data_IF_910812347554
#
_entry.id   IF_910812347554
#
_cell.length_a   1.000
_cell.length_b   1.000
_cell.length_c   1.000
_cell.angle_alpha   90.00
_cell.angle_beta   90.00
_cell.angle_gamma   90.00
#
_symmetry.space_group_name_H-M   'P 1'
#
loop_
_entity.id
_entity.type
_entity.pdbx_description
1 polymer ?
#
# COMPACT_ATOMS: atom_id res chain seq x y z
N UNK A 1 -16.58 23.70 57.35
CA UNK A 1 -16.16 22.85 55.85
C UNK A 1 -14.89 22.96 55.47
N UNK A 2 -14.51 21.26 55.87
CA UNK A 2 -13.28 20.88 55.20
C UNK A 2 -13.02 20.88 53.69
N UNK A 3 -12.57 21.62 52.92
CA UNK A 3 -12.23 21.50 51.83
C UNK A 3 -11.20 20.33 51.20
N UNK A 4 -11.51 19.11 50.62
CA UNK A 4 -10.58 18.30 50.84
C UNK A 4 -9.61 19.13 49.07
N UNK A 5 -8.56 19.21 49.64
CA UNK A 5 -7.42 19.22 48.54
C UNK A 5 -7.51 17.67 47.64
N UNK A 6 -8.01 17.81 46.55
CA UNK A 6 -8.12 17.00 45.59
C UNK A 6 -6.68 16.98 45.11
N UNK A 7 -5.91 15.39 45.07
CA UNK A 7 -4.43 14.79 44.45
C UNK A 7 -4.62 15.42 43.04
N UNK A 8 -4.32 15.98 42.57
CA UNK A 8 -4.03 15.84 40.82
C UNK A 8 -2.93 15.24 40.67
N UNK A 9 -3.39 13.68 40.36
CA UNK A 9 -2.38 12.98 39.94
C UNK A 9 -1.82 13.34 38.69
N UNK A 10 -0.72 14.09 38.72
CA UNK A 10 0.09 14.27 37.27
C UNK A 10 0.33 13.39 36.90
N UNK A 11 0.86 12.82 35.27
CA UNK A 11 1.82 12.12 34.55
C UNK A 11 2.83 12.37 35.15
N UNK A 12 3.92 11.32 35.52
CA UNK A 12 5.19 11.51 36.00
C UNK A 12 6.05 11.50 34.71
N UNK A 13 7.29 12.27 34.47
CA UNK A 13 8.31 12.30 33.16
C UNK A 13 8.97 11.18 32.86
N UNK A 14 9.31 10.18 34.20
CA UNK A 14 9.59 8.82 33.85
C UNK A 14 8.89 7.51 33.17
N UNK A 15 7.56 7.94 33.13
CA UNK A 15 6.56 7.49 32.89
C UNK A 15 6.75 7.77 31.37
N UNK A 16 6.42 8.92 31.06
CA UNK A 16 6.82 9.27 29.52
C UNK A 16 8.16 8.79 29.11
N UNK A 17 9.35 8.57 29.40
CA UNK A 17 10.33 8.53 29.11
C UNK A 17 10.22 6.91 28.48
N UNK A 18 9.87 6.30 29.60
CA UNK A 18 9.99 4.07 29.63
C UNK A 18 8.62 3.86 28.13
N UNK A 19 7.88 4.76 28.15
CA UNK A 19 6.54 5.07 27.28
C UNK A 19 7.40 5.26 25.85
N UNK A 20 8.20 6.33 25.46
CA UNK A 20 9.19 6.86 24.58
C UNK A 20 9.82 5.97 24.04
N UNK A 21 10.45 5.28 25.06
CA UNK A 21 11.43 4.05 24.89
C UNK A 21 11.01 2.66 24.17
N UNK A 22 10.03 2.31 25.07
CA UNK A 22 9.66 1.01 24.01
C UNK A 22 8.47 1.34 22.89
N UNK A 23 8.09 2.31 22.39
CA UNK A 23 7.75 2.73 20.85
C UNK A 23 9.02 3.39 20.29
N UNK A 24 9.76 3.50 20.59
CA UNK A 24 11.56 3.60 19.64
C UNK A 24 11.63 2.51 19.46
N UNK A 25 11.87 1.77 20.66
CA UNK A 25 12.52 -0.02 20.02
C UNK A 25 11.43 -0.24 19.19
N UNK A 26 9.68 -0.40 19.21
CA UNK A 26 8.95 -1.34 18.23
C UNK A 26 9.24 -0.26 16.82
N UNK A 27 9.81 1.01 16.90
CA UNK A 27 9.27 2.03 15.82
C UNK A 27 10.52 1.49 14.69
N UNK A 28 11.64 1.42 15.61
CA UNK A 28 13.09 0.85 14.77
C UNK A 28 12.54 -0.33 13.77
N UNK A 29 12.00 -1.37 14.85
CA UNK A 29 11.84 -2.37 13.71
C UNK A 29 10.84 -2.64 12.94
N UNK A 30 9.80 -1.99 13.25
CA UNK A 30 8.16 -2.02 12.33
C UNK A 30 8.39 -1.54 10.96
N UNK A 31 9.56 0.20 11.15
CA UNK A 31 9.70 1.03 9.77
C UNK A 31 10.24 0.34 8.81
N UNK A 32 11.22 0.05 8.76
CA UNK A 32 12.04 -1.01 7.67
C UNK A 32 10.79 -2.31 6.90
N UNK A 33 10.46 -3.26 7.84
CA UNK A 33 9.61 -4.35 7.75
C UNK A 33 8.15 -3.82 7.39
N UNK A 34 7.52 -2.38 7.84
CA UNK A 34 6.47 -1.92 6.76
C UNK A 34 6.97 -1.36 5.16
N UNK A 35 8.07 -0.86 5.17
CA UNK A 35 8.49 -0.54 3.81
C UNK A 35 8.65 -1.74 2.99
N UNK A 36 9.43 -2.85 3.57
CA UNK A 36 9.50 -3.99 2.73
C UNK A 36 8.45 -4.48 2.26
N UNK A 37 7.21 -4.56 3.20
CA UNK A 37 6.01 -5.25 2.42
C UNK A 37 5.22 -4.39 1.98
N UNK A 38 5.48 -3.13 2.04
CA UNK A 38 4.47 -2.14 1.30
C UNK A 38 5.14 -2.01 -0.36
N UNK A 39 6.22 -2.65 -0.51
CA UNK A 39 7.41 -2.34 -1.84
C UNK A 39 7.12 -3.71 -2.51
N UNK A 40 6.64 -5.10 -1.85
CA UNK A 40 6.54 -5.94 -2.31
C UNK A 40 4.99 -5.86 -2.40
N UNK A 41 3.79 -5.18 -1.90
CA UNK A 41 2.27 -5.12 -2.19
C UNK A 41 2.25 -4.50 -3.87
N UNK A 42 3.44 -2.85 -3.93
CA UNK A 42 3.25 -2.45 -5.10
C UNK A 42 3.96 -3.54 -6.17
N UNK A 43 4.82 -4.44 -5.97
CA UNK A 43 4.94 -5.59 -7.12
C UNK A 43 3.98 -6.34 -7.09
N UNK A 44 3.59 -6.91 -6.42
CA UNK A 44 1.75 -8.23 -6.60
C UNK A 44 0.85 -7.39 -7.04
N UNK A 45 1.21 -5.86 -7.05
CA UNK A 45 -0.08 -4.94 -7.77
C UNK A 45 -0.24 -4.96 -8.76
N UNK A 46 1.35 -4.76 -9.46
CA UNK A 46 1.48 -4.48 -11.35
C UNK A 46 1.99 -5.97 -11.84
N UNK A 47 2.12 -7.25 -11.33
CA UNK A 47 1.79 -8.26 -11.27
C UNK A 47 1.12 -8.98 -11.94
N UNK A 48 -0.43 -8.76 -10.35
CA UNK A 48 -1.83 -8.42 -11.01
C UNK A 48 -1.74 -7.79 -12.13
N UNK A 49 -2.48 -6.66 -12.65
CA UNK A 49 -2.19 -5.55 -13.35
C UNK A 49 -1.33 -6.63 -14.91
N UNK A 50 -0.62 -6.99 -14.91
CA UNK A 50 0.14 -7.72 -15.94
C UNK A 50 -0.72 -9.20 -16.72
N UNK A 51 -0.66 -9.61 -15.64
CA UNK A 51 -1.84 -10.99 -15.61
C UNK A 51 -3.03 -10.68 -16.04
N UNK A 52 -4.09 -9.89 -15.83
CA UNK A 52 -4.51 -9.28 -16.23
C UNK A 52 -4.63 -9.21 -17.82
N UNK A 53 -3.58 -7.83 -18.14
CA UNK A 53 -3.03 -7.41 -19.32
C UNK A 53 -3.22 -9.15 -20.29
N UNK A 54 -2.15 -9.93 -20.00
CA UNK A 54 -2.00 -11.16 -20.05
C UNK A 54 -3.00 -11.76 -20.59
N UNK A 55 -3.60 -12.03 -19.59
CA UNK A 55 -5.34 -12.65 -19.87
C UNK A 55 -6.19 -12.48 -21.39
N UNK A 56 -6.15 -11.17 -21.18
CA UNK A 56 -7.12 -10.22 -22.37
C UNK A 56 -6.65 -10.42 -23.49
N UNK A 57 -4.92 -10.52 -23.50
CA UNK A 57 -4.56 -10.53 -24.66
C UNK A 57 -4.21 -11.69 -25.34
N UNK A 58 -4.55 -12.69 -24.68
CA UNK A 58 -4.49 -14.66 -24.84
C UNK A 58 -5.81 -14.76 -24.99
N UNK A 59 -7.36 -13.95 -24.37
CA UNK A 59 -8.49 -13.57 -25.07
C UNK A 59 -8.74 -13.06 -26.29
N UNK A 60 -8.23 -12.65 -26.70
CA UNK A 60 -7.91 -11.14 -27.73
C UNK A 60 -7.35 -12.39 -29.19
N UNK A 61 -6.17 -13.32 -28.58
CA UNK A 61 -5.69 -14.08 -29.83
C UNK A 61 -6.17 -15.23 -30.13
N UNK A 62 -6.97 -15.89 -29.23
CA UNK A 62 -7.56 -16.98 -29.11
C UNK A 62 -9.32 -16.85 -30.61
N UNK A 63 -9.25 -15.57 -30.55
CA UNK A 63 -10.73 -15.39 -31.59
C UNK A 63 -9.97 -14.55 -32.71
N UNK A 64 -8.88 -14.76 -32.61
CA UNK A 64 -8.01 -14.37 -34.38
C UNK A 64 -7.69 -15.82 -35.14
N UNK A 65 -7.76 -15.45 -36.22
CA UNK A 65 -7.57 -17.05 -37.44
C UNK A 65 -6.20 -17.45 -36.99
N UNK A 66 -5.11 -16.67 -37.02
CA UNK A 66 -3.98 -17.32 -36.47
C UNK A 66 -3.20 -17.26 -35.11
N UNK A 67 -4.36 -17.08 -34.23
CA UNK A 67 -4.34 -16.53 -32.92
C UNK A 67 -2.45 -15.37 -32.61
N UNK A 68 -3.27 -14.08 -33.15
CA UNK A 68 -1.96 -13.13 -33.44
C UNK A 68 -2.26 -12.05 -32.25
N UNK A 69 -1.51 -11.55 -31.38
CA UNK A 69 -1.47 -10.76 -31.10
C UNK A 69 -1.60 -8.89 -31.38
N UNK A 70 -2.66 -8.20 -30.46
CA UNK A 70 -2.95 -7.10 -31.36
C UNK A 70 -1.26 -6.37 -31.94
N UNK A 71 -1.11 -5.82 -33.00
CA UNK A 71 0.47 -5.77 -33.49
C UNK A 71 0.20 -3.74 -33.13
N UNK A 72 -0.59 -2.94 -32.66
CA UNK A 72 -0.90 -1.29 -32.91
C UNK A 72 -2.10 -1.70 -31.19
N UNK A 73 -1.45 -0.74 -30.40
CA UNK A 73 -2.48 -0.48 -29.30
C UNK A 73 -3.21 0.34 -29.92
N UNK A 74 -4.61 0.35 -29.65
CA UNK A 74 -5.70 0.97 -30.43
C UNK A 74 -5.60 2.98 -29.78
N UNK A 75 -5.50 3.75 -30.93
CA UNK A 75 -5.56 5.30 -30.22
C UNK A 75 -6.74 5.52 -30.03
N UNK A 76 -7.27 5.15 -29.01
CA UNK A 76 -9.00 5.56 -28.22
C UNK A 76 -8.60 7.42 -28.30
N UNK A 77 -7.42 7.98 -27.69
CA UNK A 77 -7.70 9.14 -27.74
C UNK A 77 -8.30 9.62 -29.01
N UNK A 78 -7.69 9.34 -30.41
CA UNK A 78 -8.22 9.90 -31.77
C UNK A 78 -9.52 9.97 -31.88
N UNK A 79 -9.94 8.71 -31.39
CA UNK A 79 -11.38 8.19 -31.75
C UNK A 79 -12.43 8.95 -30.65
N UNK A 80 -12.05 9.72 -29.84
CA UNK A 80 -12.85 10.67 -28.99
C UNK A 80 -12.59 11.94 -29.71
N UNK A 81 -12.63 12.52 -30.34
CA UNK A 81 -12.27 13.49 -30.94
C UNK A 81 -13.10 13.88 -32.27
N UNK A 82 -13.92 13.06 -32.37
CA UNK A 82 -14.96 13.17 -33.36
C UNK A 82 -16.21 13.71 -33.34
#
# INVERSE_FOLDING_TARGET
MISKFRQEKGFTLIELMIVVAIIGILAAIAVPNFIAYRDKSRIAAAVGTAESIRGALAGYASTQPDNLFPEEIPDWASDATG
#
